data_IF_252723705152
#
_entry.id   IF_252723705152
#
_cell.length_a   1.000
_cell.length_b   1.000
_cell.length_c   1.000
_cell.angle_alpha   90.00
_cell.angle_beta   90.00
_cell.angle_gamma   90.00
#
_symmetry.space_group_name_H-M   'P 1'
#
loop_
_entity.id
_entity.type
_entity.pdbx_description
1 polymer ?
#
# COMPACT_ATOMS: atom_id res chain seq x y z
N UNK A 1 -19.58 -11.21 13.49
CA UNK A 1 -17.98 -11.62 12.42
C UNK A 1 -16.54 -11.15 12.85
N UNK A 2 -15.66 -11.99 12.88
CA UNK A 2 -14.28 -11.41 13.11
C UNK A 2 -13.84 -10.59 12.17
N UNK A 3 -13.30 -9.61 13.06
CA UNK A 3 -12.91 -8.10 12.47
C UNK A 3 -11.21 -8.28 12.10
N UNK A 4 -11.11 -8.31 10.97
CA UNK A 4 -8.75 -8.69 10.56
C UNK A 4 -8.90 -7.44 10.02
N UNK A 5 -7.22 -7.12 10.13
CA UNK A 5 -6.60 -5.97 9.37
C UNK A 5 -5.48 -6.65 8.83
N UNK A 6 -5.25 -5.39 7.71
CA UNK A 6 -4.38 -5.34 6.72
C UNK A 6 -3.21 -4.44 6.59
N UNK A 7 -2.36 -4.74 7.48
CA UNK A 7 -1.21 -3.92 7.69
C UNK A 7 -0.13 -4.39 5.97
N UNK A 8 -0.10 -3.45 5.67
CA UNK A 8 1.07 -3.22 4.96
C UNK A 8 2.62 -3.03 5.65
N UNK A 9 3.41 -4.51 5.37
CA UNK A 9 5.11 -4.37 5.23
C UNK A 9 5.49 -3.54 4.01
N UNK A 10 6.62 -2.72 4.38
CA UNK A 10 6.81 -2.11 3.32
C UNK A 10 8.57 -2.54 3.46
N UNK A 11 9.78 -2.09 2.91
CA UNK A 11 11.11 -2.15 3.12
C UNK A 11 11.55 -1.64 4.44
N UNK A 12 11.06 -0.68 4.62
CA UNK A 12 11.24 0.26 5.85
C UNK A 12 10.39 0.10 7.19
N UNK A 13 8.93 -0.82 7.07
CA UNK A 13 8.39 -1.11 8.61
C UNK A 13 7.13 -2.09 8.06
N UNK A 14 6.36 -1.50 8.98
CA UNK A 14 4.87 -2.05 9.07
C UNK A 14 3.46 -0.73 9.15
N UNK A 15 2.88 -0.53 7.76
CA UNK A 15 2.26 0.69 7.57
C UNK A 15 0.69 -0.52 8.21
N UNK A 16 0.60 0.11 9.78
CA UNK A 16 -1.20 -0.65 10.38
C UNK A 16 -2.48 0.78 9.30
N UNK A 17 -2.36 -0.52 9.08
CA UNK A 17 -4.05 -0.52 8.78
C UNK A 17 -4.99 -0.44 10.56
N UNK A 18 -5.84 0.48 10.21
CA UNK A 18 -5.99 1.02 11.53
C UNK A 18 -8.35 0.73 11.75
N UNK A 19 -8.88 0.33 10.34
CA UNK A 19 -10.15 0.27 10.54
C UNK A 19 -10.36 -1.42 10.13
N UNK A 20 -9.51 -2.43 9.83
CA UNK A 20 -9.55 -3.58 9.32
C UNK A 20 -11.10 -3.40 8.29
N UNK A 21 -11.36 -5.67 8.11
CA UNK A 21 -12.52 -5.21 7.43
C UNK A 21 -12.88 -7.09 8.38
N UNK A 22 -15.08 -6.51 8.54
CA UNK A 22 -15.07 -7.90 9.67
C UNK A 22 -15.30 -8.50 8.33
N UNK A 23 -14.79 -10.24 8.16
CA UNK A 23 -15.06 -11.27 7.80
C UNK A 23 -15.44 -12.59 8.38
N UNK A 24 -15.92 -13.35 7.61
CA UNK A 24 -16.78 -14.92 8.19
C UNK A 24 -15.36 -15.33 8.44
N UNK A 25 -14.07 -15.42 7.91
CA UNK A 25 -12.67 -16.26 8.38
C UNK A 25 -11.65 -15.67 7.92
N UNK A 26 -10.08 -16.38 7.95
CA UNK A 26 -9.23 -15.94 8.09
C UNK A 26 -8.63 -16.56 5.97
N UNK A 27 -9.59 -17.51 5.49
CA UNK A 27 -9.20 -17.84 3.81
C UNK A 27 -9.78 -16.85 3.22
N UNK A 28 -11.51 -15.94 3.88
CA UNK A 28 -11.89 -15.09 2.95
C UNK A 28 -11.25 -13.80 3.23
N UNK A 29 -10.36 -13.72 4.22
CA UNK A 29 -9.54 -11.84 4.21
C UNK A 29 -8.13 -12.60 3.74
N UNK A 30 -8.02 -13.61 3.22
CA UNK A 30 -6.43 -14.03 2.40
C UNK A 30 -6.75 -13.58 1.21
N UNK A 31 -8.58 -14.25 0.85
CA UNK A 31 -8.63 -14.14 -0.48
C UNK A 31 -8.52 -12.45 -1.22
N UNK A 32 -9.39 -11.71 -0.15
CA UNK A 32 -9.23 -10.19 -0.22
C UNK A 32 -8.26 -9.82 -0.73
N UNK A 33 -7.06 -9.92 0.56
CA UNK A 33 -5.74 -9.27 0.52
C UNK A 33 -4.83 -9.98 -0.74
N UNK A 34 -5.26 -10.94 -1.39
CA UNK A 34 -4.28 -11.70 -2.82
C UNK A 34 -5.21 -11.17 -4.25
N UNK A 35 -6.76 -10.75 -4.27
CA UNK A 35 -7.34 -9.56 -4.77
C UNK A 35 -6.60 -8.78 -4.95
N UNK A 36 -6.79 -7.38 -3.72
CA UNK A 36 -5.91 -6.36 -3.86
C UNK A 36 -4.44 -6.08 -4.40
N UNK A 37 -3.75 -7.29 -4.01
CA UNK A 37 -2.15 -7.27 -4.45
C UNK A 37 -1.90 -6.63 -5.82
N UNK A 38 -2.58 -7.19 -6.82
CA UNK A 38 -2.41 -6.69 -8.24
C UNK A 38 -2.24 -4.87 -8.96
N UNK A 39 -3.57 -4.53 -7.78
CA UNK A 39 -3.72 -2.94 -7.97
C UNK A 39 -2.87 -2.24 -6.96
N UNK A 40 -2.61 -2.40 -5.94
CA UNK A 40 -1.75 -2.10 -5.20
C UNK A 40 -0.11 -2.00 -5.85
N UNK A 41 0.33 -3.18 -6.33
CA UNK A 41 1.30 -3.11 -7.38
C UNK A 41 1.06 -2.42 -8.74
N UNK A 42 0.85 -2.14 -8.99
CA UNK A 42 0.67 -1.18 -10.58
C UNK A 42 0.80 0.22 -9.38
N UNK A 43 0.11 1.14 -8.57
CA UNK A 43 0.25 1.81 -7.82
C UNK A 43 1.55 2.23 -7.30
N UNK A 44 1.99 1.34 -6.61
CA UNK A 44 3.90 1.05 -6.40
C UNK A 44 4.68 1.67 -7.54
N UNK A 45 4.04 0.70 -8.74
CA UNK A 45 5.05 0.66 -9.78
C UNK A 45 5.10 2.52 -10.45
N UNK A 46 3.55 2.89 -10.35
CA UNK A 46 3.22 3.94 -11.31
C UNK A 46 4.38 5.22 -10.14
N UNK A 47 4.11 4.80 -8.93
CA UNK A 47 5.22 5.62 -8.09
C UNK A 47 6.92 5.38 -8.40
N UNK A 48 7.05 4.52 -8.94
CA UNK A 48 8.78 4.15 -9.22
C UNK A 48 9.19 3.69 -7.98
N UNK A 49 8.65 2.88 -7.42
CA UNK A 49 8.88 1.97 -5.62
C UNK A 49 8.40 0.74 -6.81
N UNK A 50 9.61 -0.75 -5.93
CA UNK A 50 9.70 -2.06 -6.63
C UNK A 50 8.29 -2.82 -5.70
N UNK A 51 7.60 -3.48 -5.93
CA UNK A 51 6.25 -4.20 -5.42
C UNK A 51 6.61 -5.50 -4.74
N UNK A 52 8.20 -5.76 -5.26
CA UNK A 52 8.39 -7.09 -4.61
C UNK A 52 9.02 -7.25 -3.59
N UNK A 53 9.62 -6.29 -2.59
CA UNK A 53 9.60 -6.17 -0.93
C UNK A 53 8.27 -6.22 -0.16
N UNK A 54 6.96 -5.70 -1.17
CA UNK A 54 5.94 -5.58 -0.06
C UNK A 54 5.30 -7.01 0.01
N UNK A 55 4.61 -6.74 1.71
CA UNK A 55 3.63 -7.90 1.62
C UNK A 55 2.75 -7.54 2.67
N UNK A 56 1.51 -8.15 2.53
CA UNK A 56 0.18 -7.82 3.54
C UNK A 56 0.53 -8.47 4.89
N UNK A 57 -0.05 -8.07 5.94
CA UNK A 57 0.46 -8.93 7.24
C UNK A 57 -1.71 -8.82 7.75
N UNK A 58 -1.70 -9.80 7.88
CA UNK A 58 -3.22 -10.30 8.06
C UNK A 58 -3.25 -10.70 9.71
N UNK A 59 -3.79 -9.38 10.32
CA UNK A 59 -3.52 -9.57 11.89
C UNK A 59 -5.53 -9.80 12.65
N UNK A 60 -5.83 -10.48 13.48
CA UNK A 60 -6.83 -10.04 14.32
C UNK A 60 -7.26 -8.81 15.42
N UNK A 61 -8.49 -9.09 16.12
CA UNK A 61 -8.38 -7.87 16.77
C UNK A 61 -7.57 -7.74 17.90
N UNK A 62 -6.59 -8.72 18.42
CA UNK A 62 -5.67 -9.00 19.61
C UNK A 62 -4.30 -8.35 18.85
N UNK A 63 -4.50 -8.36 17.63
CA UNK A 63 -3.20 -7.82 16.64
C UNK A 63 -2.13 -9.01 16.84
N UNK A 64 -2.39 -9.92 17.09
CA UNK A 64 -1.97 -11.60 16.90
C UNK A 64 -1.58 -12.26 15.10
N UNK A 65 -0.68 -11.90 14.32
CA UNK A 65 -0.54 -12.49 13.40
C UNK A 65 -0.80 -13.39 13.02
N UNK A 66 -2.08 -13.47 11.62
CA UNK A 66 -2.50 -14.59 11.50
C UNK A 66 -1.40 -15.45 10.54
N UNK A 67 -1.44 -14.02 9.15
CA UNK A 67 -1.16 -15.07 8.03
C UNK A 67 -0.23 -13.36 7.69
N UNK A 68 0.84 -13.47 6.93
CA UNK A 68 1.79 -12.90 5.84
C UNK A 68 1.72 -13.15 4.53
N UNK A 69 1.45 -12.18 3.42
CA UNK A 69 1.33 -12.70 2.11
C UNK A 69 2.67 -11.61 1.64
N UNK A 70 3.38 -12.20 1.25
CA UNK A 70 4.24 -11.28 -0.22
C UNK A 70 3.58 -11.15 -1.67
N UNK A 71 4.02 -10.21 -1.56
CA UNK A 71 3.68 -9.58 -3.32
C UNK A 71 4.02 -10.51 -4.23
N UNK A 72 5.32 -10.66 -4.10
CA UNK A 72 6.43 -11.25 -4.73
C UNK A 72 5.69 -12.74 -5.27
N UNK A 73 5.41 -13.86 -4.40
CA UNK A 73 4.85 -15.05 -4.55
C UNK A 73 3.40 -14.71 -5.89
N UNK A 74 2.82 -13.76 -5.28
CA UNK A 74 1.41 -13.17 -6.20
C UNK A 74 2.00 -12.93 -7.46
N UNK A 75 3.57 -12.01 -7.60
CA UNK A 75 2.83 -11.49 -9.12
C UNK A 75 3.81 -12.38 -10.19
N UNK A 76 4.20 -13.40 -9.38
CA UNK A 76 5.39 -14.31 -10.26
C UNK A 76 4.65 -14.97 -10.69
N UNK A 77 3.47 -15.63 -10.92
CA UNK A 77 2.14 -15.96 -11.34
C UNK A 77 1.97 -15.58 -12.78
N UNK A 78 2.26 -15.27 -14.53
CA UNK A 78 1.20 -14.77 -15.16
C UNK A 78 0.18 -14.70 -15.72
N UNK A 79 -0.46 -16.36 -15.18
CA UNK A 79 -1.45 -16.39 -15.62
C UNK A 79 -2.95 -16.43 -15.03
N UNK A 80 -2.76 -15.24 -13.51
CA UNK A 80 -4.30 -14.98 -12.90
C UNK A 80 -4.45 -13.63 -13.11
N UNK A 81 -3.87 -12.72 -14.13
CA UNK A 81 -4.06 -11.33 -14.67
C UNK A 81 -5.74 -11.04 -15.24
N UNK A 82 -6.63 -12.12 -15.45
CA UNK A 82 -7.76 -11.49 -15.93
C UNK A 82 -8.89 -12.31 -14.96
N UNK A 83 -9.34 -11.05 -14.23
CA UNK A 83 -11.05 -10.51 -13.42
C UNK A 83 -10.40 -9.41 -13.04
N UNK A 84 -11.68 -8.60 -13.30
CA UNK A 84 -11.96 -7.20 -12.82
C UNK A 84 -12.83 -7.56 -11.80
N UNK A 85 -12.70 -7.22 -10.16
CA UNK A 85 -14.02 -7.34 -9.43
C UNK A 85 -13.48 -6.07 -8.13
N UNK A 86 -13.65 -4.82 -8.01
CA UNK A 86 -13.65 -4.10 -6.93
C UNK A 86 -14.36 -4.78 -6.46
N UNK A 87 -13.17 -4.67 -4.72
CA UNK A 87 -14.07 -4.25 -3.65
C UNK A 87 -13.09 -4.30 -2.22
N UNK A 88 -12.81 -3.54 -1.20
CA UNK A 88 -13.53 -1.97 -0.94
C UNK A 88 -12.48 -0.86 -0.36
N UNK A 89 -11.49 -0.67 0.29
CA UNK A 89 -10.61 0.00 1.02
C UNK A 89 -9.44 0.33 0.10
N UNK A 90 -8.88 -0.45 -1.13
CA UNK A 90 -8.18 -0.18 -1.55
C UNK A 90 -8.40 0.97 -2.68
N UNK A 91 -9.49 1.60 -2.41
CA UNK A 91 -9.99 3.16 -2.98
C UNK A 91 -9.65 3.97 -2.55
N UNK A 92 -10.15 4.44 -0.88
CA UNK A 92 -10.29 5.17 0.05
C UNK A 92 -8.68 5.57 0.63
N UNK A 93 -7.56 4.23 0.67
CA UNK A 93 -6.17 4.85 1.14
C UNK A 93 -5.51 5.16 -0.45
N UNK A 94 -5.77 4.84 -1.21
CA UNK A 94 -4.91 5.37 -2.43
C UNK A 94 -5.25 6.71 -2.69
N UNK A 95 -6.01 7.53 -2.06
CA UNK A 95 -6.77 8.92 -2.46
C UNK A 95 -6.38 9.89 -1.29
N UNK A 96 -5.20 9.15 0.12
CA UNK A 96 -4.99 10.35 0.85
C UNK A 96 -3.23 10.52 0.99
N UNK A 97 -2.76 9.55 0.28
CA UNK A 97 -1.30 8.96 0.50
C UNK A 97 -0.68 9.46 -0.84
N UNK A 98 -1.29 9.78 -2.38
CA UNK A 98 -1.06 10.18 -3.24
C UNK A 98 -1.16 11.97 -3.05
N UNK A 99 -2.02 12.20 -1.92
CA UNK A 99 -1.86 13.70 -1.66
C UNK A 99 -1.21 14.16 -1.14
N UNK A 100 -0.62 13.42 0.11
CA UNK A 100 0.73 13.54 1.10
C UNK A 100 1.97 13.72 0.34
N UNK A 101 2.18 13.07 -0.86
CA UNK A 101 3.62 12.74 -1.35
C UNK A 101 3.37 13.93 -2.61
N UNK A 102 2.38 14.22 -3.12
CA UNK A 102 2.10 15.28 -4.20
C UNK A 102 2.55 16.62 -3.59
N UNK A 103 2.18 17.18 -2.28
CA UNK A 103 2.35 17.86 -1.64
C UNK A 103 3.46 18.75 -1.04
N UNK A 104 4.57 17.34 -0.47
CA UNK A 104 5.48 17.60 -0.40
C UNK A 104 6.85 17.89 -1.38
N UNK A 105 6.54 17.51 -2.57
CA UNK A 105 7.26 17.69 -3.41
C UNK A 105 6.87 19.46 -3.90
N UNK A 106 5.75 19.85 -3.86
CA UNK A 106 5.76 21.56 -3.99
C UNK A 106 6.75 22.46 -2.97
N UNK A 107 6.56 21.74 -1.93
CA UNK A 107 6.94 22.57 -0.88
C UNK A 107 8.70 22.53 -1.26
N UNK A 108 9.14 21.32 -1.16
CA UNK A 108 11.08 21.85 -1.94
C UNK A 108 11.04 21.96 -2.80
N UNK A 109 10.09 22.35 -3.52
CA UNK A 109 10.77 23.04 -5.15
C UNK A 109 10.70 24.65 -4.98
N UNK A 110 10.27 25.19 -3.89
CA UNK A 110 10.05 26.39 -3.62
C UNK A 110 11.04 26.72 -2.64
N UNK A 111 11.47 26.29 -1.89
CA UNK A 111 12.55 26.37 -0.64
C UNK A 111 13.63 26.07 -1.84
N UNK A 112 14.15 25.48 -2.97
CA UNK A 112 15.38 25.29 -3.63
C UNK A 112 15.33 26.66 -4.59
N UNK A 113 13.96 27.03 -4.90
CA UNK A 113 14.20 28.54 -5.55
C UNK A 113 14.52 29.69 -5.00
N UNK A 114 14.12 29.83 -3.87
CA UNK A 114 14.60 30.89 -2.96
C UNK A 114 16.02 30.90 -2.39
N UNK A 115 16.27 29.73 -2.28
CA UNK A 115 18.14 29.46 -2.16
C UNK A 115 18.93 29.62 -3.22
N UNK A 116 18.60 29.21 -4.63
CA UNK A 116 19.25 29.46 -5.72
C UNK A 116 19.21 30.93 -6.18
N UNK A 117 18.34 31.64 -5.49
CA UNK A 117 18.26 33.01 -5.92
C UNK A 117 19.33 33.97 -4.69
N UNK A 118 19.46 33.68 -3.65
CA UNK A 118 20.26 33.74 -2.27
C UNK A 118 21.93 33.43 -2.73
N UNK A 119 21.79 32.52 -3.90
CA UNK A 119 23.25 32.17 -3.77
C UNK A 119 24.14 32.94 -5.24
N UNK A 120 23.03 33.80 -5.93
CA UNK A 120 23.41 34.16 -7.45
C UNK A 120 23.76 35.59 -7.22
N UNK A 121 24.14 36.19 -5.83
CA UNK A 121 24.68 37.50 -6.11
C UNK A 121 25.92 37.94 -4.89
N UNK A 122 27.09 37.69 -6.19
CA UNK A 122 28.71 38.12 -5.52
C UNK A 122 29.05 38.45 -7.12
#
# INVERSE_FOLDING_TARGET
MPLFYFHLRTPTGLDPDEDGLTMPNIETAYLEACASIPDMAIDLIREGLSPMPYAFVITNEAGEILMEIPFAERLRDPQRQIRPKQTTRARRLSQEIADAIGAARATTQRSREILARARGTS
#
